data_IF_581095301806
#
_entry.id   IF_581095301806
#
_cell.length_a   1.000
_cell.length_b   1.000
_cell.length_c   1.000
_cell.angle_alpha   90.00
_cell.angle_beta   90.00
_cell.angle_gamma   90.00
#
_symmetry.space_group_name_H-M   'P 1'
#
loop_
_entity.id
_entity.type
_entity.pdbx_description
1 polymer ?
#
# COMPACT_ATOMS: atom_id res chain seq x y z
N UNK A 1 -27.88 1.32 -16.42
CA UNK A 1 -26.88 1.95 -16.09
C UNK A 1 -27.29 2.03 -14.06
N UNK A 2 -26.27 0.97 -13.34
CA UNK A 2 -26.73 1.20 -11.80
C UNK A 2 -26.68 2.92 -11.38
N UNK A 3 -27.87 3.10 -10.74
CA UNK A 3 -28.03 5.07 -10.29
C UNK A 3 -26.64 4.38 -8.60
N UNK A 4 -25.71 5.16 -9.13
CA UNK A 4 -24.67 4.77 -8.07
C UNK A 4 -24.77 6.17 -6.82
N UNK A 5 -25.15 5.44 -5.56
CA UNK A 5 -25.08 6.46 -4.83
C UNK A 5 -23.71 7.01 -4.48
N UNK A 6 -22.88 7.23 -4.93
CA UNK A 6 -21.32 8.00 -4.65
C UNK A 6 -21.64 9.10 -4.50
N UNK A 7 -21.39 9.90 -3.69
CA UNK A 7 -20.87 11.39 -3.85
C UNK A 7 -19.62 11.68 -4.28
N UNK A 8 -19.50 12.61 -5.09
CA UNK A 8 -18.28 13.17 -5.79
C UNK A 8 -17.31 13.93 -5.28
N UNK A 9 -15.77 13.69 -4.95
CA UNK A 9 -15.31 13.63 -4.45
C UNK A 9 -14.73 15.23 -4.52
N UNK A 10 -15.23 16.58 -4.28
CA UNK A 10 -14.57 18.11 -4.47
C UNK A 10 -13.43 18.17 -3.66
N UNK A 11 -12.47 18.66 -4.57
CA UNK A 11 -11.22 19.41 -3.45
C UNK A 11 -11.67 20.14 -1.80
N UNK A 12 -12.79 20.72 -1.83
CA UNK A 12 -13.26 20.66 -0.31
C UNK A 12 -13.79 19.76 0.46
N UNK A 13 -14.66 19.04 -0.19
CA UNK A 13 -15.11 17.55 0.15
C UNK A 13 -13.50 16.81 0.88
N UNK A 14 -12.65 16.51 0.00
CA UNK A 14 -11.06 16.12 0.13
C UNK A 14 -10.68 16.89 1.71
N UNK A 15 -10.60 17.74 1.18
CA UNK A 15 -9.87 18.44 2.79
C UNK A 15 -10.80 18.29 4.41
N UNK A 16 -12.16 18.60 3.83
CA UNK A 16 -13.51 17.56 4.58
C UNK A 16 -12.88 16.63 5.30
N UNK A 17 -12.59 15.41 4.55
CA UNK A 17 -11.86 14.18 5.05
C UNK A 17 -10.43 14.10 5.54
N UNK A 18 -9.39 14.77 4.96
CA UNK A 18 -8.58 14.98 5.58
C UNK A 18 -8.61 15.58 7.22
N UNK A 19 -9.64 16.46 7.51
CA UNK A 19 -9.52 17.02 8.81
C UNK A 19 -10.45 16.33 9.84
N UNK A 20 -11.13 15.25 9.42
CA UNK A 20 -12.26 14.06 10.02
C UNK A 20 -11.69 12.93 10.05
N UNK A 21 -10.21 12.98 9.57
CA UNK A 21 -9.80 11.97 9.78
C UNK A 21 -8.54 12.18 11.15
N UNK A 22 -7.73 11.11 11.70
CA UNK A 22 -7.17 11.09 12.52
C UNK A 22 -5.67 11.92 11.80
N UNK A 23 -5.38 13.10 12.25
CA UNK A 23 -4.57 14.24 11.87
C UNK A 23 -3.17 13.38 11.71
N UNK A 24 -2.25 13.59 10.44
CA UNK A 24 -0.72 12.91 10.63
C UNK A 24 0.19 13.98 11.35
N UNK A 25 0.75 12.54 12.22
CA UNK A 25 1.80 13.64 12.90
C UNK A 25 2.58 14.02 12.10
N UNK A 26 3.54 15.03 13.12
CA UNK A 26 4.52 15.72 12.64
C UNK A 26 5.73 14.98 11.59
N UNK A 27 5.68 14.08 11.74
CA UNK A 27 6.78 13.40 11.00
C UNK A 27 6.21 12.93 9.70
N UNK A 28 5.04 12.35 9.73
CA UNK A 28 4.39 11.79 8.33
C UNK A 28 3.87 13.39 7.34
N UNK A 29 3.81 14.62 8.02
CA UNK A 29 3.55 15.57 7.46
C UNK A 29 4.63 16.14 6.71
N UNK A 30 5.66 16.53 7.67
CA UNK A 30 6.55 16.66 7.44
C UNK A 30 7.54 16.11 5.77
N UNK A 31 7.29 14.37 6.33
CA UNK A 31 7.97 13.64 5.03
C UNK A 31 6.82 14.16 3.52
N UNK A 32 5.82 14.52 3.61
CA UNK A 32 4.77 14.77 2.92
C UNK A 32 5.56 15.95 2.30
N UNK A 33 5.69 17.15 2.73
CA UNK A 33 6.45 18.19 1.80
C UNK A 33 7.80 18.27 1.98
N UNK A 34 8.69 17.20 2.19
CA UNK A 34 10.26 17.11 1.85
C UNK A 34 9.62 16.35 0.61
N UNK A 35 8.88 15.26 0.54
CA UNK A 35 8.72 14.74 -1.13
C UNK A 35 8.66 15.78 -2.27
N UNK A 36 7.29 16.57 -1.64
CA UNK A 36 6.74 17.44 -2.85
C UNK A 36 7.69 18.41 -3.38
N UNK A 37 8.98 19.11 -2.58
CA UNK A 37 9.65 19.88 -2.54
C UNK A 37 10.68 19.46 -3.17
N UNK A 38 11.14 18.46 -2.54
CA UNK A 38 12.37 17.23 -3.15
C UNK A 38 12.45 16.40 -4.45
N UNK A 39 10.89 16.32 -5.08
CA UNK A 39 10.28 15.25 -6.13
C UNK A 39 9.12 15.76 -6.66
N UNK A 40 9.23 17.08 -6.70
CA UNK A 40 7.97 17.60 -7.74
C UNK A 40 7.30 16.66 -8.59
N UNK A 41 8.13 15.83 -9.50
CA UNK A 41 7.69 15.22 -10.64
C UNK A 41 7.80 14.24 -10.15
N UNK A 42 7.55 13.41 -9.15
CA UNK A 42 7.23 12.09 -8.71
C UNK A 42 6.20 11.92 -7.46
N UNK A 43 6.25 13.29 -6.94
CA UNK A 43 5.26 13.16 -5.48
C UNK A 43 3.88 12.83 -5.68
N UNK A 44 3.55 12.53 -6.90
CA UNK A 44 2.50 11.68 -7.08
C UNK A 44 2.40 10.45 -6.74
N UNK A 45 3.33 9.48 -6.35
CA UNK A 45 3.66 8.44 -6.60
C UNK A 45 3.83 8.16 -5.10
N UNK A 46 3.53 8.91 -3.93
CA UNK A 46 3.54 8.73 -2.48
C UNK A 46 1.71 8.79 -2.49
N UNK A 47 1.50 7.47 -1.36
CA UNK A 47 -0.16 7.34 -0.95
C UNK A 47 -0.57 8.57 -0.60
N UNK A 48 -2.23 8.50 -1.26
CA UNK A 48 -2.92 10.01 -0.35
C UNK A 48 -2.76 9.88 0.65
N UNK A 49 -3.05 11.34 1.59
CA UNK A 49 -2.96 11.18 2.79
C UNK A 49 -3.95 10.63 3.69
N UNK A 50 -5.24 10.18 2.80
CA UNK A 50 -6.24 9.60 4.21
C UNK A 50 -5.86 8.30 4.06
N UNK A 51 -5.22 7.62 3.19
CA UNK A 51 -4.12 6.51 3.34
C UNK A 51 -3.43 5.88 4.31
N UNK A 52 -3.21 6.85 4.93
CA UNK A 52 -2.16 6.59 6.40
C UNK A 52 -3.12 6.40 7.69
N UNK A 53 -3.76 7.48 8.14
CA UNK A 53 -4.82 6.71 8.91
C UNK A 53 -5.36 5.04 8.49
N UNK A 54 -6.17 5.09 7.23
CA UNK A 54 -6.51 4.10 6.97
C UNK A 54 -4.93 2.72 7.49
N UNK A 55 -4.63 2.50 6.65
CA UNK A 55 -3.72 1.92 6.57
C UNK A 55 -2.97 1.47 8.53
N UNK A 56 -2.85 2.54 9.02
CA UNK A 56 -2.64 2.24 10.70
C UNK A 56 -3.77 1.58 11.36
N UNK A 57 -5.32 2.02 10.83
CA UNK A 57 -6.18 1.59 11.36
C UNK A 57 -6.48 0.09 10.68
N UNK A 58 -6.26 -0.64 9.87
CA UNK A 58 -5.93 -1.64 9.12
C UNK A 58 -5.26 -2.79 10.03
N UNK A 59 -3.46 -1.92 10.33
CA UNK A 59 -2.85 -2.54 11.06
C UNK A 59 -3.41 -3.42 12.49
N UNK A 60 -3.86 -2.01 12.63
CA UNK A 60 -4.54 -2.43 14.75
C UNK A 60 -5.40 -3.31 14.36
N UNK A 61 -6.88 -3.26 13.48
CA UNK A 61 -7.74 -4.27 13.00
C UNK A 61 -7.96 -5.57 12.98
N UNK A 62 -6.51 -6.22 12.23
CA UNK A 62 -6.36 -7.40 12.05
C UNK A 62 -5.21 -7.86 13.18
N UNK A 63 -4.65 -6.59 13.99
CA UNK A 63 -3.53 -7.26 14.89
C UNK A 63 -2.02 -7.23 14.26
N UNK A 64 -2.08 -7.15 13.34
CA UNK A 64 -0.69 -7.31 12.15
C UNK A 64 0.77 -6.99 13.22
N UNK A 65 1.92 -8.16 13.19
CA UNK A 65 2.57 -8.40 13.76
C UNK A 65 3.58 -8.24 12.94
N UNK A 66 3.78 -8.74 11.03
CA UNK A 66 4.57 -9.06 10.31
C UNK A 66 4.04 -8.62 9.36
N UNK A 67 4.18 -6.89 8.44
CA UNK A 67 4.00 -6.76 7.65
C UNK A 67 5.33 -6.68 6.31
N UNK A 68 4.56 -6.79 5.21
CA UNK A 68 5.22 -6.72 3.81
C UNK A 68 4.88 -5.71 2.71
N UNK A 69 5.88 -4.41 2.82
CA UNK A 69 5.20 -3.57 1.68
C UNK A 69 6.13 -3.73 0.32
N UNK A 70 5.62 -3.93 -0.54
CA UNK A 70 6.39 -3.80 -1.77
C UNK A 70 5.69 -2.44 -3.04
N UNK A 71 6.88 -1.53 -3.16
CA UNK A 71 6.66 -0.31 -2.98
C UNK A 71 6.99 0.52 -2.30
N UNK A 72 7.99 1.24 -2.17
CA UNK A 72 8.13 2.06 -0.92
C UNK A 72 8.32 3.30 -1.17
N UNK A 73 9.01 4.19 -2.16
CA UNK A 73 9.13 5.14 -2.45
C UNK A 73 10.11 6.04 -1.43
N UNK A 74 9.24 6.91 -0.71
CA UNK A 74 9.43 7.76 0.55
C UNK A 74 9.24 7.47 1.64
N UNK A 75 8.62 6.18 1.60
CA UNK A 75 8.75 5.58 2.63
C UNK A 75 7.04 6.28 4.06
N UNK A 76 6.27 7.32 3.09
CA UNK A 76 5.31 7.06 4.13
C UNK A 76 4.31 6.40 4.27
N UNK A 77 3.88 5.11 3.16
CA UNK A 77 3.07 4.12 3.92
C UNK A 77 3.48 3.26 4.90
N UNK A 78 4.98 2.89 4.58
CA UNK A 78 5.84 2.18 5.78
C UNK A 78 5.93 2.88 7.28
N UNK A 79 5.79 4.34 6.99
CA UNK A 79 5.80 5.16 8.37
C UNK A 79 4.91 4.87 9.01
N UNK A 80 3.29 5.35 8.72
CA UNK A 80 2.11 4.70 8.77
C UNK A 80 1.96 3.80 9.54
N UNK A 81 2.32 2.20 8.87
CA UNK A 81 2.30 1.05 9.07
C UNK A 81 2.98 0.71 10.53
N UNK A 82 4.37 1.27 10.69
CA UNK A 82 5.53 0.84 11.59
C UNK A 82 5.31 1.68 12.76
N UNK A 83 4.65 3.02 12.48
CA UNK A 83 3.78 3.74 13.72
C UNK A 83 2.40 2.60 14.62
N UNK A 84 1.64 2.03 13.95
CA UNK A 84 0.88 0.91 14.03
C UNK A 84 1.15 0.00 14.86
N UNK A 85 2.30 -0.63 14.28
CA UNK A 85 2.84 -1.83 14.68
C UNK A 85 3.01 -1.88 16.60
N UNK A 86 2.98 -3.37 16.92
CA UNK A 86 3.29 -3.18 18.15
C UNK A 86 5.11 -3.18 17.93
N UNK A 87 5.33 -3.07 19.44
CA UNK A 87 7.13 -2.79 19.92
C UNK A 87 7.65 -3.53 19.30
N UNK A 88 7.27 -5.26 18.92
CA UNK A 88 8.20 -6.39 18.55
C UNK A 88 7.66 -6.73 17.00
N UNK A 89 6.53 -5.72 16.25
CA UNK A 89 6.27 -5.73 15.06
C UNK A 89 7.43 -5.37 14.35
N UNK A 90 6.99 -6.21 12.90
CA UNK A 90 8.29 -5.84 12.16
C UNK A 90 7.50 -5.57 10.70
N UNK A 91 8.06 -4.83 10.03
CA UNK A 91 7.71 -4.46 8.35
C UNK A 91 8.88 -4.97 7.61
N UNK A 92 8.59 -5.25 6.91
CA UNK A 92 9.52 -5.68 5.56
C UNK A 92 9.57 -4.40 4.40
N UNK A 93 9.98 -3.44 4.24
CA UNK A 93 9.82 -2.37 2.81
C UNK A 93 10.40 -2.95 1.92
N UNK A 94 9.77 -3.23 0.86
CA UNK A 94 10.99 -3.50 -0.52
C UNK A 94 10.76 -2.21 -1.72
N UNK A 95 11.81 -1.79 -1.97
CA UNK A 95 11.91 -0.71 -3.10
C UNK A 95 13.13 -0.85 -4.02
N UNK A 96 13.28 -0.84 -5.22
CA UNK A 96 14.74 -0.75 -5.86
C UNK A 96 15.80 0.51 -5.74
N UNK A 97 14.94 1.66 -5.50
CA UNK A 97 15.52 3.37 -5.51
C UNK A 97 16.13 3.50 -3.56
N UNK A 98 17.43 3.37 -4.03
CA UNK A 98 18.23 3.67 -2.40
C UNK A 98 17.88 4.98 -2.02
N UNK A 99 18.12 6.22 -3.73
CA UNK A 99 17.96 7.38 -3.52
C UNK A 99 16.62 8.19 -3.21
N UNK A 100 15.48 7.12 -3.37
CA UNK A 100 14.33 7.88 -2.25
C UNK A 100 13.89 7.04 -1.80
N UNK A 101 14.01 6.14 -0.92
CA UNK A 101 14.02 5.44 -0.04
C UNK A 101 15.13 6.18 1.57
N UNK A 102 15.83 6.86 0.78
CA UNK A 102 16.92 7.47 1.93
C UNK A 102 15.99 8.24 2.75
N UNK A 103 14.91 9.20 2.02
CA UNK A 103 13.89 9.86 2.53
C UNK A 103 13.31 9.68 3.64
N UNK A 104 12.82 8.26 3.20
CA UNK A 104 11.89 7.15 4.10
C UNK A 104 13.14 7.02 5.43
N UNK A 105 13.96 6.54 5.56
CA UNK A 105 14.81 5.99 6.33
C UNK A 105 15.29 7.33 7.53
N UNK A 106 15.26 8.70 7.20
CA UNK A 106 15.39 9.70 7.71
C UNK A 106 13.90 9.57 8.83
N UNK A 107 13.02 9.92 8.02
CA UNK A 107 11.67 10.28 8.87
C UNK A 107 11.56 9.07 9.80
N UNK A 108 11.24 7.49 9.76
CA UNK A 108 11.64 6.35 10.44
C UNK A 108 12.49 6.49 11.28
N UNK A 109 13.70 6.86 11.61
CA UNK A 109 14.79 7.46 12.65
C UNK A 109 13.83 8.61 13.49
N UNK A 110 13.73 9.59 12.40
CA UNK A 110 12.84 10.58 13.79
C UNK A 110 11.55 10.68 14.30
N UNK A 111 11.09 9.35 13.62
CA UNK A 111 9.20 8.72 14.30
C UNK A 111 10.17 7.71 15.72
N UNK A 112 11.17 7.35 15.87
CA UNK A 112 11.56 6.49 16.79
C UNK A 112 11.01 4.92 16.31
N UNK A 113 10.66 4.55 14.47
CA UNK A 113 10.13 3.14 14.37
C UNK A 113 11.59 2.29 13.12
N UNK A 114 12.26 3.14 13.27
CA UNK A 114 13.62 3.02 12.00
C UNK A 114 13.62 1.18 12.49
N UNK A 115 13.65 0.37 13.70
CA UNK A 115 14.26 -0.70 13.92
C UNK A 115 13.27 -1.85 14.24
N UNK A 116 11.82 -1.22 13.68
CA UNK A 116 10.96 -1.93 13.59
C UNK A 116 10.70 -2.20 11.49
N UNK A 117 11.58 -1.29 11.27
CA UNK A 117 11.31 -1.01 9.42
C UNK A 117 13.10 -1.95 8.97
N UNK A 118 12.83 -3.23 8.50
CA UNK A 118 13.59 -3.51 7.72
C UNK A 118 13.26 -3.38 6.04
N UNK A 119 14.46 -2.06 5.50
CA UNK A 119 14.14 -2.12 4.10
C UNK A 119 15.05 -2.74 3.08
N UNK A 120 14.74 -3.59 2.52
CA UNK A 120 15.20 -4.17 1.76
C UNK A 120 15.62 -3.61 -0.19
N UNK A 121 16.40 -2.97 -0.50
CA UNK A 121 16.89 -2.53 -2.05
C UNK A 121 17.08 -3.68 -2.99
N UNK A 122 16.09 -4.00 -3.74
CA UNK A 122 16.31 -5.40 -4.53
C UNK A 122 15.20 -5.45 -5.34
N UNK A 123 14.69 -5.67 -6.22
CA UNK A 123 13.62 -6.12 -7.14
C UNK A 123 12.38 -6.92 -6.26
N UNK A 124 12.02 -6.48 -5.48
CA UNK A 124 10.48 -6.86 -4.27
C UNK A 124 10.56 -8.67 -4.93
N UNK A 125 10.08 -9.03 -5.92
CA UNK A 125 10.30 -10.41 -6.69
C UNK A 125 11.09 -11.15 -5.64
N UNK A 126 12.61 -10.54 -5.84
CA UNK A 126 13.89 -11.52 -4.89
C UNK A 126 13.32 -11.01 -3.98
N UNK A 127 13.13 -10.03 -3.55
CA UNK A 127 13.25 -10.29 -2.16
C UNK A 127 11.73 -11.34 -1.45
N UNK A 128 10.78 -10.95 -2.11
CA UNK A 128 9.58 -12.36 -1.55
C UNK A 128 9.87 -13.77 -1.90
N UNK A 129 10.49 -13.84 -2.52
CA UNK A 129 11.30 -15.63 -3.52
C UNK A 129 12.61 -15.86 -2.30
N UNK A 130 13.05 -14.84 -1.60
CA UNK A 130 13.84 -15.13 -0.44
C UNK A 130 13.29 -15.14 0.82
N UNK A 131 11.80 -15.09 1.01
CA UNK A 131 11.44 -15.22 2.46
C UNK A 131 10.57 -16.77 2.40
N UNK A 132 10.32 -17.74 3.73
CA UNK A 132 10.02 -18.53 4.26
C UNK A 132 8.26 -18.57 3.09
N UNK A 133 8.04 -19.48 2.39
CA UNK A 133 7.05 -19.81 1.59
C UNK A 133 5.85 -20.20 2.41
N UNK A 134 6.43 -20.52 3.81
CA UNK A 134 4.93 -21.12 4.30
C UNK A 134 4.02 -19.57 4.80
N UNK A 135 3.05 -19.74 5.50
CA UNK A 135 2.40 -18.47 6.19
C UNK A 135 3.30 -18.10 7.64
N UNK A 136 3.27 -16.56 7.11
CA UNK A 136 3.97 -15.76 7.91
C UNK A 136 3.80 -14.50 8.31
N UNK A 137 2.93 -14.08 7.04
CA UNK A 137 2.37 -12.31 6.80
C UNK A 137 1.54 -12.28 7.37
N UNK A 138 1.11 -11.31 8.40
CA UNK A 138 -0.31 -10.49 8.63
C UNK A 138 -0.96 -9.34 7.92
N UNK A 139 0.20 -8.75 6.95
CA UNK A 139 -0.12 -7.29 6.34
C UNK A 139 0.01 -7.65 5.57
N UNK A 140 -0.14 -7.27 4.15
CA UNK A 140 0.90 -7.21 2.92
C UNK A 140 0.10 -6.13 2.16
N UNK A 141 1.22 -4.52 2.00
CA UNK A 141 0.55 -3.50 1.01
C UNK A 141 1.37 -3.61 -0.20
N UNK A 142 0.96 -3.51 -1.36
CA UNK A 142 1.00 -3.66 -2.55
C UNK A 142 0.76 -2.25 -3.46
N UNK A 143 1.94 -1.78 -3.78
CA UNK A 143 1.94 -0.50 -4.25
C UNK A 143 3.42 -0.26 -4.98
N UNK A 144 3.45 -0.90 -6.42
CA UNK A 144 4.79 -0.67 -7.16
C UNK A 144 4.44 -0.86 -8.37
N UNK A 145 5.03 -1.41 -9.22
CA UNK A 145 5.18 -1.31 -10.75
C UNK A 145 3.91 -2.52 -11.47
N UNK A 146 2.92 -1.83 -12.21
CA UNK A 146 1.86 -2.66 -12.21
C UNK A 146 1.49 -3.96 -13.12
N UNK A 147 2.94 -4.05 -13.95
CA UNK A 147 3.00 -5.38 -14.79
C UNK A 147 3.65 -5.91 -13.77
N UNK A 148 3.69 -6.18 -12.46
CA UNK A 148 4.28 -7.47 -11.57
C UNK A 148 3.22 -7.30 -10.51
N UNK A 149 2.19 -6.82 -10.03
CA UNK A 149 0.86 -6.80 -9.19
C UNK A 149 0.48 -8.42 -9.54
N UNK A 150 0.29 -9.30 -10.78
CA UNK A 150 -0.04 -10.73 -10.50
C UNK A 150 1.43 -11.41 -10.05
N UNK A 151 2.28 -11.62 -10.51
CA UNK A 151 3.52 -11.82 -10.13
C UNK A 151 3.90 -11.64 -8.30
N UNK A 152 3.52 -10.38 -8.08
CA UNK A 152 3.23 -9.95 -6.52
C UNK A 152 2.43 -10.74 -5.25
N UNK A 153 1.49 -10.64 -6.26
CA UNK A 153 -0.03 -11.28 -5.61
C UNK A 153 0.38 -13.10 -5.49
N UNK A 154 1.18 -13.59 -6.58
CA UNK A 154 1.18 -15.17 -6.44
C UNK A 154 2.39 -15.45 -5.38
N UNK A 155 3.55 -14.45 -5.14
CA UNK A 155 4.52 -14.78 -3.94
C UNK A 155 3.98 -14.81 -2.44
N UNK A 156 2.61 -13.28 -2.57
CA UNK A 156 2.40 -12.67 -1.31
C UNK A 156 1.42 -14.11 -0.89
N UNK A 157 0.05 -14.57 -1.97
CA UNK A 157 -0.97 -15.33 -0.80
C UNK A 157 -0.60 -16.28 -0.44
N UNK A 158 0.07 -17.16 -0.75
CA UNK A 158 0.48 -18.51 0.02
C UNK A 158 1.13 -18.21 1.45
N UNK A 159 1.94 -16.82 1.70
CA UNK A 159 2.60 -16.80 2.53
C UNK A 159 1.99 -15.60 4.12
N UNK A 160 0.82 -15.55 3.51
CA UNK A 160 -0.18 -14.43 3.93
C UNK A 160 -0.83 -15.70 5.09
N UNK A 161 -0.86 -15.54 6.53
CA UNK A 161 -1.34 -16.36 7.34
C UNK A 161 -2.99 -16.40 7.62
N UNK A 162 -3.48 -17.15 7.56
CA UNK A 162 -4.81 -16.62 7.84
C UNK A 162 -6.00 -16.16 8.37
N UNK A 163 -7.03 -15.37 7.76
CA UNK A 163 -7.20 -13.92 8.13
C UNK A 163 -6.31 -13.13 7.67
N UNK A 164 -5.01 -13.31 7.52
CA UNK A 164 -4.31 -11.81 6.78
C UNK A 164 -4.47 -11.21 5.75
N UNK A 165 -4.06 -9.85 5.72
CA UNK A 165 -4.64 -8.92 4.47
C UNK A 165 -3.66 -8.46 3.75
N UNK A 166 -3.95 -8.62 2.56
CA UNK A 166 -3.48 -7.87 1.53
C UNK A 166 -4.14 -6.64 1.01
N UNK A 167 -3.38 -4.91 1.22
CA UNK A 167 -4.23 -4.20 0.34
C UNK A 167 -3.29 -3.66 -0.66
N UNK A 168 -4.47 -3.59 -1.81
CA UNK A 168 -3.56 -3.26 -3.16
C UNK A 168 -4.28 -1.76 -3.66
N UNK A 169 -3.15 -1.14 -3.95
CA UNK A 169 -3.06 -0.09 -4.35
C UNK A 169 -3.50 0.29 -5.82
N UNK A 170 -4.19 1.68 -6.14
CA UNK A 170 -4.17 2.06 -7.69
C UNK A 170 -5.21 0.88 -8.96
N UNK A 171 -5.93 0.63 -8.19
CA UNK A 171 -6.82 -0.42 -8.63
C UNK A 171 -7.87 -0.23 -9.84
N UNK A 172 -8.18 1.25 -9.89
CA UNK A 172 -8.75 1.85 -10.53
C UNK A 172 -7.26 2.87 -11.86
N UNK A 173 -6.45 2.68 -11.42
CA UNK A 173 -5.24 3.37 -12.13
C UNK A 173 -5.58 4.45 -13.29
N UNK A 174 -6.33 5.16 -12.43
CA UNK A 174 -6.63 6.87 -13.10
C UNK A 174 -8.22 5.84 -13.91
N UNK A 175 -8.43 5.46 -13.92
CA UNK A 175 -9.82 5.00 -14.90
C UNK A 175 -9.38 4.07 -15.79
N UNK A 176 -8.25 3.63 -16.10
CA UNK A 176 -7.73 3.44 -17.05
C UNK A 176 -7.96 1.78 -17.03
N UNK A 177 -8.30 1.09 -16.71
CA UNK A 177 -9.68 -0.33 -16.28
C UNK A 177 -10.27 -0.30 -17.11
N UNK A 178 -11.01 0.56 -17.20
CA UNK A 178 -12.66 1.01 -18.16
C UNK A 178 -12.00 1.51 -19.50
N UNK A 179 -11.03 2.07 -19.76
CA UNK A 179 -10.26 2.93 -21.44
C UNK A 179 -10.82 1.86 -22.58
N UNK A 180 -11.65 1.85 -23.44
CA UNK A 180 -11.41 1.29 -24.73
C UNK A 180 -10.41 1.05 -25.59
N UNK A 181 -9.41 1.32 -25.05
CA UNK A 181 -7.43 0.99 -25.55
C UNK A 181 -6.94 1.27 -24.54
N UNK A 182 -6.68 0.39 -23.38
CA UNK A 182 -5.89 0.68 -22.08
C UNK A 182 -4.42 0.46 -22.57
N UNK A 183 -3.66 1.77 -21.83
CA UNK A 183 -2.17 1.29 -21.38
C UNK A 183 -1.97 -0.29 -21.15
N UNK A 184 -0.43 -0.40 -21.48
CA UNK A 184 0.05 -1.30 -20.76
C UNK A 184 -0.22 -1.93 -19.21
N UNK A 185 0.02 -0.83 -18.39
CA UNK A 185 -0.17 -0.94 -17.26
C UNK A 185 -1.63 -0.78 -17.12
N UNK A 186 -2.44 -0.06 -17.24
CA UNK A 186 -3.93 -0.26 -17.42
C UNK A 186 -4.04 -1.53 -17.58
N UNK A 187 -3.96 -2.35 -18.92
CA UNK A 187 -4.66 -3.57 -19.06
C UNK A 187 -4.21 -4.61 -17.59
N UNK A 188 -2.50 -4.28 -17.51
CA UNK A 188 -2.25 -5.12 -16.45
C UNK A 188 -2.58 -5.01 -15.03
N UNK A 189 -3.24 -3.61 -14.45
CA UNK A 189 -4.50 -3.66 -13.87
C UNK A 189 -5.65 -4.42 -13.46
N UNK A 190 -6.34 -4.09 -15.06
CA UNK A 190 -7.37 -4.91 -15.68
C UNK A 190 -7.25 -6.07 -15.00
N UNK A 191 -6.19 -6.41 -15.38
CA UNK A 191 -5.74 -8.09 -15.28
C UNK A 191 -5.62 -8.63 -14.03
N UNK A 192 -4.49 -7.91 -13.27
CA UNK A 192 -4.92 -7.70 -12.07
C UNK A 192 -6.57 -8.31 -10.86
N UNK A 193 -6.97 -6.87 -11.44
CA UNK A 193 -8.55 -6.95 -10.67
C UNK A 193 -9.60 -8.19 -11.33
N UNK A 194 -9.01 -8.99 -12.49
CA UNK A 194 -10.25 -10.10 -12.82
C UNK A 194 -9.44 -11.48 -11.89
N UNK A 195 -7.99 -11.24 -11.82
CA UNK A 195 -7.23 -12.22 -11.02
C UNK A 195 -7.60 -13.02 -10.02
N UNK A 196 -7.62 -11.70 -8.77
CA UNK A 196 -8.21 -11.11 -7.68
C UNK A 196 -9.37 -11.69 -7.00
N UNK A 197 -10.29 -10.98 -8.48
CA UNK A 197 -11.60 -11.52 -8.37
C UNK A 197 -12.23 -12.99 -8.22
N UNK A 198 -11.30 -13.87 -8.96
CA UNK A 198 -11.33 -15.28 -9.34
C UNK A 198 -10.34 -15.57 -8.11
N UNK A 199 -9.47 -15.40 -7.36
CA UNK A 199 -8.73 -16.02 -6.73
C UNK A 199 -9.80 -16.32 -5.26
N UNK A 200 -9.92 -17.88 -5.28
CA UNK A 200 -10.90 -18.84 -4.61
C UNK A 200 -9.90 -18.98 -3.34
N UNK A 201 -8.36 -18.31 -2.90
CA UNK A 201 -7.81 -18.49 -1.54
C UNK A 201 -8.15 -17.34 -0.75
N UNK A 202 -8.72 -15.80 -1.55
CA UNK A 202 -8.93 -15.21 -0.63
C UNK A 202 -10.88 -14.59 -1.26
N UNK A 203 -10.81 -13.47 0.20
CA UNK A 203 -11.99 -12.70 0.19
C UNK A 203 -12.12 -11.13 -0.20
N UNK A 204 -12.41 -10.62 -1.27
CA UNK A 204 -11.74 -9.41 -1.69
C UNK A 204 -12.91 -8.33 -2.14
N UNK A 205 -12.81 -7.43 -1.63
CA UNK A 205 -13.08 -6.02 -1.57
C UNK A 205 -12.63 -4.88 -2.12
N UNK A 206 -13.55 -4.39 -3.71
CA UNK A 206 -12.62 -3.24 -3.95
C UNK A 206 -13.41 -1.90 -3.38
N UNK A 207 -12.94 -1.07 -3.13
CA UNK A 207 -13.02 -0.03 -2.24
C UNK A 207 -12.61 1.28 -3.07
N UNK A 208 -13.80 2.41 -2.94
CA UNK A 208 -13.56 3.93 -4.10
C UNK A 208 -12.98 4.79 -3.22
N UNK A 209 -11.24 4.20 -2.32
CA UNK A 209 -10.51 4.91 -1.83
C UNK A 209 -9.45 5.58 -2.55
N UNK A 210 -8.79 6.85 -2.35
CA UNK A 210 -7.57 7.08 -3.73
C UNK A 210 -7.79 6.81 -4.88
N UNK A 211 -7.75 5.95 -5.22
CA UNK A 211 -7.00 5.65 -6.97
C UNK A 211 -7.74 4.62 -6.77
N UNK A 212 -8.51 3.72 -6.04
CA UNK A 212 -9.06 2.71 -5.64
C UNK A 212 -7.79 1.97 -4.87
N UNK A 213 -8.58 1.09 -3.67
CA UNK A 213 -7.67 0.03 -2.93
C UNK A 213 -9.32 -1.40 -3.19
N UNK A 214 -8.27 -2.57 -3.45
CA UNK A 214 -8.44 -3.84 -2.43
C UNK A 214 -7.96 -4.02 -1.54
N UNK A 215 -9.42 -4.37 -0.56
CA UNK A 215 -8.94 -5.20 0.51
C UNK A 215 -9.20 -6.63 0.55
N UNK A 216 -8.22 -7.61 0.73
CA UNK A 216 -8.19 -8.97 0.23
C UNK A 216 -7.89 -9.78 1.26
N UNK A 217 -8.51 -10.63 1.99
CA UNK A 217 -8.60 -11.43 3.27
C UNK A 217 -7.86 -12.70 3.21
N UNK A 218 -7.18 -13.12 3.50
CA UNK A 218 -6.68 -14.76 3.38
C UNK A 218 -8.02 -15.85 4.10
N UNK A 219 -8.06 -16.60 3.05
CA UNK A 219 -9.51 -17.84 3.61
C UNK A 219 -8.63 -18.63 4.26
N UNK A 220 -8.88 -19.77 5.14
CA UNK A 220 -8.28 -20.94 5.79
C UNK A 220 -7.87 -21.59 5.05
#
# INVERSE_FOLDING_TARGET
MAESKSTPITAELYDYVLRHNPPLDPVLRELVEVTHRSLPQQAGMQSAEEQAPLLAFLVRLVGARHIVEVGTFTGFSALAMAQALPADGRLIACDVSEEWTAYGRKAWAKAGVEARIDLRIAPALNTLRAMPAEPHIDLAYLDADKENYIPYWEELVPRMNPGGLIVADNVFYHGAVTAPTPSTAGAAIQAFNDHVAADVRMEAVMLTVADGLTLARRLG
#
